data_IF_448564982761
#
_entry.id   IF_448564982761
#
_cell.length_a   1.000
_cell.length_b   1.000
_cell.length_c   1.000
_cell.angle_alpha   90.00
_cell.angle_beta   90.00
_cell.angle_gamma   90.00
#
_symmetry.space_group_name_H-M   'P 1'
#
loop_
_entity.id
_entity.type
_entity.pdbx_description
1 polymer ?
#
# COMPACT_ATOMS: atom_id res chain seq x y z
N UNK A 1 -15.98 9.91 -8.26
CA UNK A 1 -15.85 8.93 -7.16
C UNK A 1 -14.89 9.67 -6.05
N UNK A 2 -14.27 8.69 -5.23
CA UNK A 2 -13.45 9.49 -3.91
C UNK A 2 -12.10 9.43 -4.82
N UNK A 3 -11.10 10.23 -3.88
CA UNK A 3 -9.70 10.20 -4.31
C UNK A 3 -8.85 9.54 -3.11
N UNK A 4 -8.26 8.88 -2.85
CA UNK A 4 -7.27 7.85 -1.48
C UNK A 4 -5.71 8.67 -1.97
N UNK A 5 -5.37 8.77 -0.90
CA UNK A 5 -4.29 8.86 -0.30
C UNK A 5 -3.48 7.83 0.96
N UNK A 6 -2.58 7.67 0.68
CA UNK A 6 -1.75 7.03 1.78
C UNK A 6 -0.20 7.29 2.08
N UNK A 7 -0.05 8.04 3.78
CA UNK A 7 1.13 8.67 3.45
C UNK A 7 2.03 8.20 4.73
N UNK A 8 3.01 7.84 4.34
CA UNK A 8 4.25 7.18 5.40
C UNK A 8 3.31 5.83 6.19
N UNK A 9 2.62 5.09 5.66
CA UNK A 9 2.06 3.97 5.81
C UNK A 9 3.41 2.60 6.00
N UNK A 10 3.43 1.73 7.31
CA UNK A 10 4.37 0.82 7.45
C UNK A 10 3.26 -0.05 7.95
N UNK A 11 3.35 -1.31 7.91
CA UNK A 11 3.22 -2.43 8.78
C UNK A 11 4.29 -3.50 8.78
N UNK A 12 3.70 -4.27 9.87
CA UNK A 12 4.86 -5.16 10.79
C UNK A 12 4.17 -6.16 11.46
N UNK A 13 4.16 -7.41 11.70
CA UNK A 13 3.63 -8.50 11.85
C UNK A 13 5.13 -9.11 12.77
N UNK A 14 4.65 -9.34 14.38
CA UNK A 14 5.65 -10.31 15.07
C UNK A 14 6.93 -9.62 15.26
N UNK A 15 6.99 -8.32 15.05
CA UNK A 15 8.55 -7.58 14.47
C UNK A 15 9.18 -7.69 13.60
N UNK A 16 8.31 -8.72 12.63
CA UNK A 16 8.80 -8.56 11.12
C UNK A 16 8.06 -7.30 10.47
N UNK A 17 8.90 -6.51 9.64
CA UNK A 17 8.37 -5.64 8.63
C UNK A 17 8.58 -5.66 7.36
N UNK A 18 6.86 -5.40 7.09
CA UNK A 18 6.92 -5.82 5.67
C UNK A 18 6.66 -4.64 4.82
N UNK A 19 6.22 -3.86 5.30
CA UNK A 19 6.57 -2.23 4.87
C UNK A 19 7.12 -0.85 5.33
N UNK A 20 7.56 0.21 4.83
CA UNK A 20 8.47 1.16 5.16
C UNK A 20 7.74 2.15 4.55
N UNK A 21 7.30 3.37 5.30
CA UNK A 21 7.04 4.59 3.99
C UNK A 21 6.38 4.21 2.82
N UNK A 22 5.10 3.69 2.77
CA UNK A 22 4.27 3.60 1.51
C UNK A 22 3.17 5.39 1.53
N UNK A 23 4.18 5.89 0.57
CA UNK A 23 2.87 6.89 -0.36
C UNK A 23 2.86 6.65 -1.18
N UNK A 24 0.76 6.76 -1.28
CA UNK A 24 0.59 6.59 -2.42
C UNK A 24 -0.73 7.20 -2.60
N UNK A 25 -1.01 7.07 -4.16
CA UNK A 25 -2.34 8.27 -4.07
C UNK A 25 -2.96 7.79 -5.47
N UNK A 26 -4.22 7.30 -5.32
CA UNK A 26 -4.87 7.17 -6.29
C UNK A 26 -5.92 8.16 -6.21
N UNK A 27 -6.33 8.94 -7.87
CA UNK A 27 -7.17 10.09 -8.50
C UNK A 27 -8.54 9.26 -8.31
N UNK A 28 -9.27 10.33 -8.84
CA UNK A 28 -10.66 10.04 -8.86
C UNK A 28 -10.91 9.46 -10.19
N UNK A 29 -11.54 7.95 -10.47
CA UNK A 29 -11.72 7.33 -11.52
C UNK A 29 -10.77 6.69 -11.83
N UNK A 30 -9.35 6.58 -11.37
CA UNK A 30 -8.21 5.80 -11.47
C UNK A 30 -8.46 4.30 -11.42
N UNK A 31 -7.96 3.48 -12.09
CA UNK A 31 -7.91 1.98 -11.91
C UNK A 31 -6.24 1.27 -11.76
N UNK A 32 -6.51 0.71 -10.16
CA UNK A 32 -4.81 1.12 -9.70
C UNK A 32 -4.94 -0.95 -9.46
N UNK A 33 -3.64 -1.64 -9.70
CA UNK A 33 -3.04 -2.84 -9.70
C UNK A 33 -2.21 -3.07 -8.48
N UNK A 34 -2.25 -3.75 -7.75
CA UNK A 34 -0.77 -4.28 -6.71
C UNK A 34 -0.50 -5.58 -7.28
N UNK A 35 0.72 -5.71 -7.41
CA UNK A 35 1.62 -6.78 -8.07
C UNK A 35 3.34 -7.16 -7.84
N UNK A 36 3.19 -8.39 -7.52
CA UNK A 36 4.53 -8.96 -6.39
C UNK A 36 4.50 -10.18 -5.84
N UNK A 37 5.59 -11.00 -5.49
CA UNK A 37 5.69 -12.11 -4.48
C UNK A 37 4.56 -12.20 -3.72
N UNK A 38 4.51 -13.56 -3.16
CA UNK A 38 3.40 -13.98 -2.16
C UNK A 38 4.36 -13.35 -1.06
N UNK A 39 3.71 -12.91 -0.17
CA UNK A 39 4.41 -11.88 0.88
C UNK A 39 4.59 -10.71 0.69
N UNK A 40 4.68 -10.04 -0.06
CA UNK A 40 5.25 -8.92 -0.40
C UNK A 40 4.62 -7.71 0.41
N UNK A 41 3.38 -7.85 1.20
CA UNK A 41 2.41 -6.95 1.61
C UNK A 41 1.46 -6.25 0.85
N UNK A 42 0.68 -6.90 -0.74
CA UNK A 42 0.39 -6.19 -1.17
C UNK A 42 -1.52 -6.54 0.33
N UNK A 43 -1.83 -7.21 0.87
CA UNK A 43 -2.93 -7.69 1.64
C UNK A 43 -2.56 -7.58 3.11
#
# INVERSE_FOLDING_TARGET
>A
MGRLTLSGIGKSFDGVEISRDIDLTIEDGEFVVFVGPSGCGKS
#
